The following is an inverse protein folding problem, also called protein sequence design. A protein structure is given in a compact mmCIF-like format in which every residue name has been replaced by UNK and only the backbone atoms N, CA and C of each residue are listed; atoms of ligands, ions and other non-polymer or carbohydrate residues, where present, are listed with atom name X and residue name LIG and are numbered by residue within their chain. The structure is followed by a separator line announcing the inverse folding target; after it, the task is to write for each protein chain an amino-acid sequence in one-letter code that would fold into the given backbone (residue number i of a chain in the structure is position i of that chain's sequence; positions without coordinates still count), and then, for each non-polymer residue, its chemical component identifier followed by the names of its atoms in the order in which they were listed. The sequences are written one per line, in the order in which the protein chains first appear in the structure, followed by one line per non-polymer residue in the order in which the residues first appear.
data_IF_507142943133
#
_entry.id   IF_507142943133
#
_cell.length_a   1.000
_cell.length_b   1.000
_cell.length_c   1.000
_cell.angle_alpha   90.00
_cell.angle_beta   90.00
_cell.angle_gamma   90.00
#
_symmetry.space_group_name_H-M   'P 1'
#
loop_
_entity.id
_entity.type
_entity.pdbx_description
1 polymer ?
#
# COMPACT_ATOMS: atom_id res chain seq x y z
N UNK A 1 -16.45 9.25 -7.72
CA UNK A 1 -16.73 9.21 -9.27
C UNK A 1 -15.27 10.28 -10.21
N UNK A 2 -15.20 9.23 -11.07
CA UNK A 2 -14.08 9.78 -11.81
C UNK A 2 -14.67 11.38 -12.99
N UNK A 3 -14.18 12.17 -12.99
CA UNK A 3 -14.24 13.10 -13.79
C UNK A 3 -14.73 13.08 -15.36
N UNK A 4 -15.67 13.71 -16.01
CA UNK A 4 -15.58 12.97 -17.14
C UNK A 4 -14.27 13.04 -17.92
N UNK A 5 -12.94 13.88 -17.77
CA UNK A 5 -11.70 14.12 -18.34
C UNK A 5 -11.17 12.79 -18.00
N UNK A 6 -11.61 12.77 -16.45
CA UNK A 6 -10.58 11.10 -16.67
C UNK A 6 -10.83 9.95 -17.10
N UNK A 7 -12.44 9.92 -17.41
CA UNK A 7 -13.02 8.70 -18.27
C UNK A 7 -12.58 8.85 -19.71
N UNK A 8 -12.61 9.51 -19.97
CA UNK A 8 -12.01 9.64 -21.50
C UNK A 8 -10.83 9.58 -21.96
N UNK A 9 -10.13 8.93 -21.03
CA UNK A 9 -8.68 9.01 -20.92
C UNK A 9 -8.61 7.53 -20.58
N UNK A 10 -7.87 6.70 -21.73
CA UNK A 10 -7.97 5.63 -21.83
C UNK A 10 -7.10 4.69 -20.87
N UNK A 11 -7.42 3.99 -19.99
CA UNK A 11 -6.98 3.25 -18.93
C UNK A 11 -6.54 4.25 -17.79
N UNK A 12 -7.16 5.50 -17.73
CA UNK A 12 -7.09 6.39 -16.83
C UNK A 12 -8.02 5.75 -15.23
N UNK A 13 -7.69 5.51 -14.25
CA UNK A 13 -8.05 5.13 -12.89
C UNK A 13 -9.06 6.57 -12.43
N UNK A 14 -9.68 6.09 -11.45
CA UNK A 14 -10.58 7.83 -11.19
C UNK A 14 -9.51 7.45 -9.99
N UNK A 15 -9.13 9.04 -10.09
CA UNK A 15 -8.11 9.80 -8.69
C UNK A 15 -8.58 9.82 -7.26
N UNK A 16 -10.28 10.30 -8.04
CA UNK A 16 -11.01 10.50 -6.40
C UNK A 16 -11.17 9.08 -5.74
N UNK A 17 -11.48 7.73 -6.10
CA UNK A 17 -11.71 6.50 -5.85
C UNK A 17 -10.50 6.26 -4.90
N UNK A 18 -9.40 6.49 -5.37
CA UNK A 18 -8.22 5.89 -5.02
C UNK A 18 -7.95 6.70 -4.05
N UNK A 19 -7.39 7.81 -4.26
CA UNK A 19 -7.09 8.99 -3.20
C UNK A 19 -7.94 8.62 -2.10
N UNK A 20 -9.59 8.65 -2.09
CA UNK A 20 -10.36 8.23 -0.65
C UNK A 20 -9.79 7.39 -0.13
N UNK A 21 -9.82 5.93 -0.73
CA UNK A 21 -9.66 5.03 -0.42
C UNK A 21 -8.53 4.63 0.48
N UNK A 22 -7.38 5.41 -0.08
CA UNK A 22 -6.13 5.82 1.24
C UNK A 22 -6.23 6.67 2.12
N UNK A 23 -7.30 7.43 2.02
CA UNK A 23 -7.82 8.91 3.13
C UNK A 23 -8.80 7.98 3.88
N UNK A 24 -9.03 7.21 3.96
CA UNK A 24 -10.35 6.72 4.40
C UNK A 24 -9.85 5.61 5.41
N UNK A 25 -9.06 4.44 4.84
CA UNK A 25 -8.64 3.20 4.93
C UNK A 25 -7.07 3.68 6.08
N UNK A 26 -5.94 4.48 5.77
CA UNK A 26 -4.82 4.73 6.12
C UNK A 26 -4.97 5.79 6.92
N UNK A 27 -5.68 6.93 6.58
CA UNK A 27 -5.63 8.49 6.83
C UNK A 27 -4.77 9.16 6.17
N UNK A 28 -4.42 8.63 4.94
CA UNK A 28 -3.29 9.29 4.11
C UNK A 28 -3.57 10.64 3.42
N UNK A 29 -3.04 11.40 3.63
CA UNK A 29 -3.57 12.65 2.89
C UNK A 29 -3.97 12.97 1.97
N UNK A 30 -4.84 13.67 0.62
CA UNK A 30 -4.85 13.93 -0.34
C UNK A 30 -3.64 14.82 -0.99
N UNK A 31 -2.79 15.42 -0.58
CA UNK A 31 -1.48 16.38 -0.96
C UNK A 31 -0.38 15.26 -1.11
N UNK A 32 -0.53 14.17 -0.55
CA UNK A 32 0.61 12.95 -0.57
C UNK A 32 0.73 12.87 -1.96
N UNK A 33 -0.35 12.78 -2.80
CA UNK A 33 -0.84 12.22 -4.40
C UNK A 33 -0.69 13.42 -5.41
N UNK A 34 -0.57 14.28 -4.59
CA UNK A 34 -0.94 15.68 -5.91
C UNK A 34 0.21 15.71 -7.20
N UNK A 35 0.98 15.06 -7.30
CA UNK A 35 1.87 15.02 -8.19
C UNK A 35 2.12 13.78 -8.99
N UNK A 36 1.05 12.73 -8.52
CA UNK A 36 0.76 11.24 -9.06
C UNK A 36 -0.55 11.10 -9.91
N UNK A 37 -0.62 10.88 -11.18
CA UNK A 37 -1.50 10.25 -11.83
C UNK A 37 -1.91 8.37 -11.61
N UNK A 38 -2.78 7.95 -11.70
CA UNK A 38 -3.44 6.66 -11.43
C UNK A 38 -4.16 5.86 -12.60
N UNK A 39 -3.09 4.83 -12.96
CA UNK A 39 -4.01 4.23 -14.32
C UNK A 39 -4.22 2.28 -13.58
N UNK A 40 -5.18 2.05 -14.51
CA UNK A 40 -5.59 0.34 -14.28
C UNK A 40 -4.99 -0.21 -15.56
N UNK A 41 -3.99 -1.01 -15.33
CA UNK A 41 -3.68 -1.70 -16.33
C UNK A 41 -3.49 -2.88 -16.09
N UNK A 42 -4.14 -3.97 -16.87
CA UNK A 42 -4.42 -5.13 -16.30
C UNK A 42 -5.57 -5.32 -15.50
N UNK A 43 -5.96 -6.11 -14.93
CA UNK A 43 -7.73 -6.02 -14.83
C UNK A 43 -7.69 -6.25 -13.34
N UNK A 44 -7.95 -4.90 -12.54
CA UNK A 44 -8.20 -4.28 -11.32
C UNK A 44 -7.07 -3.65 -10.48
N UNK A 45 -5.14 -3.98 -11.47
CA UNK A 45 -4.33 -3.26 -10.65
C UNK A 45 -4.41 -1.68 -11.39
N UNK A 46 -4.19 -1.35 -10.28
CA UNK A 46 -3.84 0.44 -9.88
C UNK A 46 -2.37 1.06 -9.95
N UNK A 47 -1.97 1.58 -11.08
CA UNK A 47 -0.89 2.07 -11.34
C UNK A 47 -0.73 3.51 -10.57
N UNK A 48 0.60 3.58 -10.08
CA UNK A 48 0.80 5.75 -9.70
C UNK A 48 2.38 5.55 -10.57
N UNK A 49 1.75 6.64 -11.36
CA UNK A 49 2.90 7.66 -12.07
C UNK A 49 3.04 8.85 -11.34
N UNK A 50 4.32 9.48 -12.12
CA UNK A 50 4.55 10.66 -11.84
C UNK A 50 3.31 11.55 -13.09
N UNK A 51 2.80 12.83 -12.04
CA UNK A 51 1.72 13.54 -13.11
C UNK A 51 2.75 13.65 -14.32
N UNK A 52 4.01 13.95 -14.82
CA UNK A 52 4.36 14.62 -15.73
C UNK A 52 4.70 13.48 -17.20
N UNK A 53 4.41 12.37 -16.36
CA UNK A 53 4.44 11.55 -17.68
C UNK A 53 3.58 11.35 -18.44
N UNK A 54 3.53 11.43 -19.89
CA UNK A 54 2.47 11.94 -21.02
C UNK A 54 1.26 10.47 -20.97
N UNK A 55 2.10 9.04 -21.47
CA UNK A 55 1.63 7.58 -21.01
C UNK A 55 2.22 7.03 -20.16
N UNK A 56 1.19 6.20 -19.56
CA UNK A 56 2.30 4.89 -18.50
C UNK A 56 2.55 4.13 -19.94
N UNK A 57 2.27 3.84 -20.94
CA UNK A 57 2.16 2.51 -21.83
C UNK A 57 3.57 2.94 -22.54
N UNK A 58 3.99 3.91 -22.16
CA UNK A 58 5.67 4.29 -23.07
C UNK A 58 6.95 4.52 -21.59
N UNK A 59 5.99 4.72 -20.68
CA UNK A 59 7.42 4.26 -20.00
C UNK A 59 6.98 3.24 -18.49
N UNK A 60 6.39 1.89 -19.02
CA UNK A 60 6.13 0.88 -18.17
C UNK A 60 7.26 0.38 -17.53
N UNK A 61 7.07 0.30 -16.34
CA UNK A 61 8.52 0.02 -15.53
C UNK A 61 8.63 0.83 -14.34
N UNK A 62 8.07 2.21 -15.12
CA UNK A 62 8.56 3.62 -14.03
C UNK A 62 7.91 3.79 -13.32
N UNK A 63 6.09 3.00 -12.92
CA UNK A 63 5.70 2.93 -12.20
C UNK A 63 5.76 2.36 -11.22
N UNK A 64 4.59 2.47 -10.24
CA UNK A 64 4.42 1.41 -8.71
C UNK A 64 3.00 0.89 -8.68
N UNK A 65 2.86 -0.16 -8.95
CA UNK A 65 1.09 -1.14 -7.99
C UNK A 65 0.80 -0.50 -7.05
N UNK A 66 -0.22 0.15 -6.65
CA UNK A 66 -0.39 0.72 -5.35
C UNK A 66 -1.64 0.14 -4.89
N UNK A 67 -2.62 -0.23 -5.60
CA UNK A 67 -3.94 -0.71 -5.47
C UNK A 67 -4.28 -2.26 -6.10
N UNK A 68 -5.40 -3.03 -5.38
CA UNK A 68 -5.51 -3.85 -6.40
C UNK A 68 -7.25 -4.20 -6.41
N UNK A 69 -8.26 -3.91 -6.89
CA UNK A 69 -9.67 -3.90 -6.59
C UNK A 69 -10.26 -5.42 -7.11
N UNK A 70 -10.33 -5.52 -7.59
CA UNK A 70 -10.88 -6.90 -8.42
C UNK A 70 -11.73 -7.76 -6.83
N UNK A 71 -11.01 -7.51 -6.09
CA UNK A 71 -11.20 -8.17 -4.71
C UNK A 71 -12.57 -7.59 -3.63
N UNK A 72 -13.48 -8.22 -3.19
CA UNK A 72 -14.48 -7.47 -2.72
C UNK A 72 -14.19 -6.47 -1.62
N UNK A 73 -12.53 -6.87 -1.05
CA UNK A 73 -11.84 -5.93 -0.18
C UNK A 73 -10.76 -4.69 -0.99
N UNK A 74 -10.79 -3.94 -1.72
CA UNK A 74 -9.56 -3.60 -2.21
C UNK A 74 -8.40 -3.41 -1.21
N UNK A 75 -7.42 -4.14 -1.75
CA UNK A 75 -6.10 -4.79 -0.92
C UNK A 75 -4.83 -3.80 -1.94
N UNK A 76 -4.52 -3.04 -0.73
CA UNK A 76 -2.94 -2.51 -0.83
C UNK A 76 -1.73 -3.28 -1.13
N UNK A 77 -0.86 -2.40 -1.88
CA UNK A 77 0.15 -3.31 -2.35
C UNK A 77 1.68 -3.10 -1.21
N UNK A 78 2.35 -3.71 -1.01
CA UNK A 78 3.38 -3.49 -0.60
C UNK A 78 4.42 -2.38 -0.72
N UNK A 79 4.52 -2.18 -2.51
CA UNK A 79 4.98 -1.33 -3.08
C UNK A 79 3.96 -0.12 -2.41
N UNK A 80 3.18 0.21 -2.71
CA UNK A 80 2.11 1.05 -2.20
C UNK A 80 2.39 1.34 -0.63
N UNK A 81 2.58 0.78 0.09
CA UNK A 81 2.34 1.11 1.96
C UNK A 81 3.71 1.61 1.72
N UNK A 82 5.07 1.11 1.33
CA UNK A 82 6.48 1.79 1.34
C UNK A 82 6.35 3.14 0.71
N UNK A 83 5.49 3.50 0.17
CA UNK A 83 5.54 4.83 -1.01
C UNK A 83 5.43 5.80 -0.55
N UNK A 84 3.78 5.15 0.33
CA UNK A 84 3.07 6.52 0.83
C UNK A 84 2.52 6.38 2.12
N UNK A 85 2.19 5.07 2.68
CA UNK A 85 1.97 4.60 3.56
C UNK A 85 3.04 5.58 5.20
N UNK A 86 3.74 5.97 4.98
CA UNK A 86 4.94 6.38 5.96
C UNK A 86 4.43 7.56 6.75
N UNK A 87 3.26 8.58 6.47
CA UNK A 87 2.74 9.56 7.04
C UNK A 87 1.10 9.08 7.19
N UNK A 88 1.13 7.78 6.88
CA UNK A 88 -0.40 6.84 7.33
C UNK A 88 -0.76 7.18 8.83
N UNK A 89 -1.84 7.48 9.54
CA UNK A 89 -2.30 7.95 10.85
C UNK A 89 -3.67 6.80 11.16
N UNK A 90 -4.19 6.04 10.10
CA UNK A 90 -4.85 4.77 10.92
C UNK A 90 -4.34 3.63 10.28
N UNK A 91 -4.93 2.57 10.87
CA UNK A 91 -4.72 0.96 10.56
C UNK A 91 -3.23 0.68 10.24
N UNK A 92 -2.35 1.50 11.35
CA UNK A 92 -0.44 1.22 10.99
C UNK A 92 -0.33 0.17 12.12
N UNK A 93 0.06 -0.60 12.00
CA UNK A 93 0.26 -1.22 13.42
C UNK A 93 2.08 -1.54 13.57
N UNK A 94 2.39 -1.01 14.58
CA UNK A 94 3.54 -0.95 15.48
C UNK A 94 4.32 -2.09 15.94
N UNK A 95 5.42 -2.91 14.68
CA UNK A 95 6.02 -3.99 14.84
C UNK A 95 7.12 -3.94 16.15
N UNK A 96 7.46 -4.40 16.67
CA UNK A 96 8.52 -4.85 17.28
C UNK A 96 9.94 -5.21 17.03
N UNK A 97 10.73 -5.05 16.90
CA UNK A 97 11.99 -5.90 16.67
C UNK A 97 11.91 -7.28 15.63
N UNK A 98 11.93 -8.39 16.86
CA UNK A 98 11.23 -9.31 16.43
C UNK A 98 10.27 -9.85 15.68
N UNK A 99 8.90 -8.97 15.97
CA UNK A 99 7.97 -8.92 15.01
C UNK A 99 8.33 -8.56 14.22
N UNK A 100 8.86 -7.37 14.14
CA UNK A 100 8.77 -6.42 12.06
C UNK A 100 9.88 -8.08 11.24
N UNK A 101 11.24 -8.96 12.25
CA UNK A 101 11.92 -9.33 11.27
C UNK A 101 10.99 -10.60 10.86
N UNK A 102 10.05 -11.28 11.79
CA UNK A 102 9.22 -12.18 11.30
C UNK A 102 8.16 -11.99 10.17
N UNK A 103 7.69 -10.35 10.22
CA UNK A 103 6.66 -10.34 9.08
C UNK A 103 7.39 -10.26 8.35
N UNK A 104 8.80 -9.37 8.00
CA UNK A 104 9.67 -9.21 6.88
C UNK A 104 9.90 -10.86 6.37
N UNK A 105 9.97 -11.70 7.18
CA UNK A 105 10.44 -13.01 6.57
C UNK A 105 9.03 -13.78 6.12
N UNK A 106 7.39 -13.44 6.55
CA UNK A 106 6.73 -13.76 5.84
C UNK A 106 5.82 -14.78 6.81
N UNK A 107 5.92 -14.37 8.03
CA UNK A 107 5.95 -15.41 9.32
C UNK A 107 4.20 -14.35 9.53
N UNK A 108 3.55 -15.50 10.00
CA UNK A 108 1.82 -15.07 10.83
C UNK A 108 2.29 -14.93 12.24
N UNK A 109 1.81 -13.88 13.16
CA UNK A 109 2.12 -13.64 14.19
C UNK A 109 0.82 -13.52 14.80
N UNK A 110 0.44 -14.31 16.54
CA UNK A 110 -0.43 -13.49 17.20
C UNK A 110 -0.21 -12.36 17.70
N UNK A 111 -1.02 -11.63 17.76
CA UNK A 111 -0.60 -10.15 18.13
C UNK A 111 -2.24 -9.50 18.52
N UNK A 112 -2.49 -10.18 19.90
CA UNK A 112 -4.13 -9.87 20.12
C UNK A 112 -4.13 -8.07 20.57
N UNK A 113 -2.72 -7.46 20.83
CA UNK A 113 -2.64 -6.07 21.02
C UNK A 113 -3.48 -5.24 20.40
N UNK A 114 -3.77 -5.51 19.20
CA UNK A 114 -4.10 -4.50 18.11
C UNK A 114 -5.76 -4.29 18.42
N UNK A 115 -6.18 -3.29 18.70
CA UNK A 115 -7.68 -2.76 19.17
C UNK A 115 -8.26 -1.62 18.21
N UNK A 116 -7.24 -1.55 16.21
CA UNK A 116 -8.05 -1.32 15.74
C UNK A 116 -8.99 -1.87 14.31
N UNK A 117 -9.45 -1.56 13.63
CA UNK A 117 -10.00 -2.33 12.52
C UNK A 117 -9.57 -3.71 11.96
N UNK A 118 -10.19 -4.43 11.84
CA UNK A 118 -9.80 -6.12 11.02
C UNK A 118 -9.44 -5.40 9.32
N UNK A 119 -9.18 -6.52 8.83
CA UNK A 119 -8.49 -6.06 7.38
C UNK A 119 -6.79 -6.05 7.06
N UNK A 120 -6.60 -5.58 6.24
CA UNK A 120 -5.32 -4.98 5.69
C UNK A 120 -4.88 -3.89 6.50
N UNK A 121 -3.78 -4.09 6.96
CA UNK A 121 -3.13 -3.31 7.87
C UNK A 121 -1.87 -2.85 7.52
N UNK A 122 -1.29 -1.61 7.38
CA UNK A 122 -0.07 -1.11 7.25
C UNK A 122 1.18 -1.47 8.36
N UNK A 123 2.01 -2.45 8.43
CA UNK A 123 3.15 -2.94 8.80
C UNK A 123 4.44 -1.91 9.08
N UNK A 124 4.42 -1.54 10.51
CA UNK A 124 5.73 -0.59 10.28
C UNK A 124 6.71 -0.74 11.74
N UNK A 125 8.11 -0.23 11.44
CA UNK A 125 8.20 -0.12 12.83
C UNK A 125 9.33 0.88 13.04
N UNK A 126 9.52 0.93 14.29
CA UNK A 126 10.47 2.16 14.06
C UNK A 126 12.46 2.73 14.11
N UNK A 127 12.72 3.07 12.62
CA UNK A 127 14.27 2.93 12.30
C UNK A 127 15.19 4.13 12.63
N UNK A 128 16.02 3.97 13.04
CA UNK A 128 16.56 5.45 13.25
C UNK A 128 15.92 6.40 13.81
N UNK A 129 14.77 6.04 14.85
CA UNK A 129 13.87 6.84 15.07
C UNK A 129 12.16 7.58 14.79
N UNK A 130 12.46 7.06 13.52
CA UNK A 130 11.42 7.66 12.12
C UNK A 130 10.73 5.82 11.85
N UNK A 131 9.17 6.13 11.68
CA UNK A 131 8.60 4.87 11.56
C UNK A 131 8.94 4.71 9.30
N UNK A 132 9.13 3.46 9.84
CA UNK A 132 9.11 3.05 8.04
C UNK A 132 7.98 1.50 8.23
N UNK A 133 7.58 1.94 7.03
CA UNK A 133 6.68 0.87 6.84
C UNK A 133 7.00 -0.37 5.57
N UNK A 134 6.59 -1.32 6.42
CA UNK A 134 7.31 -2.91 5.83
C UNK A 134 6.54 -3.42 4.92
N UNK A 135 5.59 -3.41 5.02
CA UNK A 135 4.63 -3.56 3.96
C UNK A 135 3.03 -4.00 4.67
N UNK A 136 2.41 -4.47 3.92
CA UNK A 136 1.07 -5.02 4.20
C UNK A 136 0.73 -6.47 5.01
N UNK A 137 -0.06 -6.33 6.04
CA UNK A 137 -0.42 -7.53 6.66
C UNK A 137 -2.18 -7.44 6.75
N UNK A 138 -2.72 -8.98 6.80
CA UNK A 138 -4.06 -9.08 7.37
C UNK A 138 -4.11 -9.26 8.04
N UNK A 139 -5.27 -8.79 9.03
CA UNK A 139 -5.44 -9.42 10.67
C UNK A 139 -6.70 -9.41 10.68
N UNK A 140 -7.01 -10.61 11.28
CA UNK A 140 -8.28 -11.41 11.49
C UNK A 140 -7.67 -11.82 12.55
N UNK A 141 -8.58 -12.06 13.89
CA UNK A 141 -8.88 -12.77 15.06
C UNK A 141 -7.79 -12.82 15.60
N UNK A 142 -6.83 -11.71 15.57
CA UNK A 142 -5.45 -11.49 16.31
C UNK A 142 -4.53 -12.24 15.74
N UNK A 143 -5.25 -12.30 14.66
CA UNK A 143 -3.78 -12.82 13.75
C UNK A 143 -3.42 -11.90 12.74
N UNK A 144 -2.06 -11.37 12.77
CA UNK A 144 -1.45 -10.68 11.89
C UNK A 144 -0.85 -11.76 10.74
N UNK A 145 -1.14 -11.78 9.41
CA UNK A 145 -0.87 -12.40 8.40
C UNK A 145 0.03 -11.74 7.33
N UNK A 146 1.19 -11.91 7.54
CA UNK A 146 2.43 -11.19 6.55
C UNK A 146 1.61 -11.54 4.95
N UNK A 147 1.43 -10.39 3.70
CA UNK A 147 1.28 -10.56 2.81
C UNK A 147 2.99 -9.49 1.87
N UNK A 148 4.53 -9.85 2.57
CA UNK A 148 4.97 -9.68 2.02
C UNK A 148 5.48 -10.53 1.12
N UNK A 149 5.57 -9.81 -0.56
CA UNK A 149 6.07 -10.82 -1.30
C UNK A 149 7.07 -11.33 -1.16
N UNK A 150 7.39 -12.80 -1.77
CA UNK A 150 8.38 -13.26 -1.82
C UNK A 150 9.91 -12.93 -2.27
N UNK A 151 9.70 -12.13 -3.02
CA UNK A 151 10.72 -11.16 -3.48
C UNK A 151 11.41 -10.42 -2.98
N UNK A 152 10.47 -9.57 -2.18
CA UNK A 152 10.68 -8.28 -0.80
C UNK A 152 11.12 -9.12 0.01
N UNK A 153 10.38 -10.76 0.93
CA UNK A 153 10.94 -11.40 1.79
C UNK A 153 12.69 -11.45 1.56
N UNK A 154 12.88 -12.14 0.79
CA UNK A 154 14.72 -11.97 0.84
C UNK A 154 15.12 -10.54 0.62
N UNK A 155 15.08 -9.82 -0.14
CA UNK A 155 15.28 -8.38 0.43
C UNK A 155 15.38 -7.69 1.48
N UNK A 156 14.42 -7.87 2.56
CA UNK A 156 14.52 -7.55 3.19
C UNK A 156 15.33 -8.39 4.43
N UNK A 157 15.43 -9.65 4.45
CA UNK A 157 15.89 -10.32 5.26
C UNK A 157 17.58 -9.94 5.08
N UNK A 158 18.08 -9.18 3.75
CA UNK A 158 19.25 -8.90 3.63
C UNK A 158 19.51 -7.36 4.95
N UNK A 159 18.62 -6.76 4.88
CA UNK A 159 18.76 -5.78 5.32
C UNK A 159 18.89 -5.68 6.89
N UNK A 160 18.85 -6.80 7.89
CA UNK A 160 18.65 -6.92 9.13
C UNK A 160 20.61 -6.83 9.44
#
# INVERSE_FOLDING_TARGET
PATPAEREVEGRASREEVVDWWQERFGVAPETFENVTFWEKGSGKIWAFNADLPSPVRVEGLGITVLRTRQEHWKPTTTGVKRFGREATTNVIELEPAEAAAFAAGHDQQLDRWDGDWGYLIAAHELAGEREPIGVGLYLHGELRSRVPKGYQEELAVLK
#
